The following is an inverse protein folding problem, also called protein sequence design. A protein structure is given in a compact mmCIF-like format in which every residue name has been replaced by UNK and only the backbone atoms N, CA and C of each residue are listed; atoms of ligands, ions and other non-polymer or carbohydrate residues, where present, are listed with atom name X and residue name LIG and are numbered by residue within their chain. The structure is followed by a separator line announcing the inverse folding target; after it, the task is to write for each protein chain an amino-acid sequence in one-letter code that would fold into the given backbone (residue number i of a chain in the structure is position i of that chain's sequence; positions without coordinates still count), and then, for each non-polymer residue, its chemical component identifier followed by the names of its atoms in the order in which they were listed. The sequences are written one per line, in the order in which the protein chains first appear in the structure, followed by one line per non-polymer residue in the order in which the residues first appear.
data_IF_727253863676
#
_entry.id   IF_727253863676
#
_cell.length_a   1.000
_cell.length_b   1.000
_cell.length_c   1.000
_cell.angle_alpha   90.00
_cell.angle_beta   90.00
_cell.angle_gamma   90.00
#
_symmetry.space_group_name_H-M   'P 1'
#
loop_
_entity.id
_entity.type
_entity.pdbx_description
1 polymer ?
#
# COMPACT_ATOMS: atom_id res chain seq x y z
N UNK A 1 -9.19 56.58 -39.43
CA UNK A 1 -7.86 55.71 -38.47
C UNK A 1 -7.95 54.06 -38.55
N UNK A 2 -7.27 53.37 -40.38
CA UNK A 2 -6.14 53.44 -40.74
C UNK A 2 -4.82 53.32 -39.66
N UNK A 3 -4.34 52.50 -40.32
CA UNK A 3 -4.43 51.20 -41.02
C UNK A 3 -3.38 50.38 -41.62
N UNK A 4 -2.96 49.33 -42.08
CA UNK A 4 -1.81 48.22 -42.78
C UNK A 4 -0.47 48.15 -41.86
N UNK A 5 0.37 46.90 -42.19
CA UNK A 5 0.34 46.20 -42.98
C UNK A 5 1.83 45.37 -43.10
N UNK A 6 1.71 43.75 -43.50
CA UNK A 6 3.19 43.44 -44.21
C UNK A 6 3.67 42.55 -43.22
N UNK A 7 4.24 41.25 -43.25
CA UNK A 7 4.83 40.43 -44.19
C UNK A 7 6.57 40.67 -44.29
N UNK A 8 7.39 39.50 -44.55
CA UNK A 8 7.71 37.66 -45.18
C UNK A 8 8.70 37.65 -45.73
N UNK A 9 8.89 36.24 -45.62
CA UNK A 9 8.38 34.85 -45.79
C UNK A 9 9.84 34.15 -45.93
N UNK A 10 9.45 32.96 -45.65
CA UNK A 10 10.64 31.33 -46.76
C UNK A 10 10.81 30.33 -45.28
N UNK A 11 11.06 29.39 -46.10
CA UNK A 11 10.39 28.36 -46.42
C UNK A 11 11.57 27.43 -47.03
N UNK A 12 11.02 25.94 -46.65
CA UNK A 12 11.55 24.68 -47.34
C UNK A 12 12.92 24.02 -47.20
N UNK A 13 13.21 22.99 -47.71
CA UNK A 13 13.23 21.86 -47.31
C UNK A 13 14.23 21.12 -47.46
N UNK A 14 14.42 19.61 -47.25
CA UNK A 14 15.18 18.76 -47.48
C UNK A 14 15.07 17.13 -47.32
N UNK A 15 14.81 16.20 -47.94
CA UNK A 15 14.80 14.17 -47.66
C UNK A 15 15.13 13.94 -49.27
N UNK A 16 16.02 12.72 -48.29
CA UNK A 16 16.99 11.97 -49.06
C UNK A 16 16.79 10.84 -48.48
N UNK A 17 16.52 9.73 -48.95
CA UNK A 17 16.90 7.94 -48.47
C UNK A 17 17.87 7.54 -48.85
N UNK A 18 18.38 6.02 -47.99
CA UNK A 18 18.94 5.21 -48.44
C UNK A 18 19.28 3.83 -47.59
N UNK A 19 18.62 2.53 -47.35
CA UNK A 19 19.18 1.69 -47.07
C UNK A 19 19.85 0.64 -48.49
N UNK A 20 19.98 -0.51 -48.29
CA UNK A 20 20.16 -1.14 -46.66
C UNK A 20 21.78 -2.17 -46.84
N UNK A 21 21.29 -3.29 -46.42
CA UNK A 21 22.13 -4.67 -46.56
C UNK A 21 22.99 -5.47 -45.33
N UNK A 22 23.28 -6.77 -45.64
CA UNK A 22 23.59 -7.48 -44.50
C UNK A 22 24.73 -8.55 -44.60
N UNK A 23 25.13 -9.08 -43.37
CA UNK A 23 26.38 -9.94 -43.49
C UNK A 23 27.72 -9.88 -43.90
N UNK A 24 28.20 -10.45 -42.68
CA UNK A 24 29.23 -11.78 -42.64
C UNK A 24 29.69 -12.53 -41.49
N UNK A 25 29.95 -13.62 -41.70
CA UNK A 25 31.26 -14.21 -40.48
C UNK A 25 31.92 -14.76 -41.05
N UNK A 26 33.06 -15.29 -40.43
CA UNK A 26 33.16 -16.52 -39.41
C UNK A 26 33.82 -16.21 -38.39
N UNK A 27 34.31 -17.20 -37.75
CA UNK A 27 34.58 -18.39 -37.35
C UNK A 27 34.88 -18.96 -36.10
N UNK A 28 34.05 -20.43 -35.38
CA UNK A 28 34.41 -21.17 -36.00
C UNK A 28 34.15 -22.56 -35.45
N UNK A 29 33.76 -23.95 -35.72
CA UNK A 29 34.18 -25.21 -35.02
C UNK A 29 33.97 -25.39 -33.75
N UNK A 30 32.85 -26.83 -33.65
CA UNK A 30 32.24 -27.20 -32.07
C UNK A 30 31.44 -28.22 -32.22
N UNK A 31 31.87 -29.43 -32.65
CA UNK A 31 31.20 -30.65 -32.96
C UNK A 31 29.36 -31.01 -32.46
N UNK A 32 28.60 -31.95 -33.53
CA UNK A 32 27.47 -31.83 -33.10
C UNK A 32 26.94 -33.43 -32.62
N UNK A 33 26.24 -33.23 -31.92
CA UNK A 33 25.20 -34.77 -31.38
C UNK A 33 25.51 -35.95 -30.85
N UNK A 34 24.61 -36.64 -30.76
CA UNK A 34 23.07 -37.11 -30.28
C UNK A 34 22.58 -37.53 -29.39
N UNK A 35 21.32 -37.29 -28.83
CA UNK A 35 20.37 -38.80 -28.23
C UNK A 35 20.41 -39.40 -27.11
N UNK A 36 19.24 -39.42 -26.56
CA UNK A 36 18.71 -40.19 -25.38
C UNK A 36 17.54 -39.79 -24.83
N UNK A 37 16.87 -41.34 -24.77
CA UNK A 37 15.19 -41.42 -24.54
C UNK A 37 15.01 -41.83 -23.12
N UNK A 38 14.13 -41.83 -21.92
CA UNK A 38 14.83 -42.31 -20.56
C UNK A 38 13.45 -41.94 -19.93
N UNK A 39 12.79 -42.95 -19.18
CA UNK A 39 11.66 -42.81 -18.54
C UNK A 39 11.22 -42.51 -17.22
N UNK A 40 9.44 -42.14 -16.77
CA UNK A 40 9.38 -42.42 -15.40
C UNK A 40 9.65 -41.30 -14.63
N UNK A 41 8.21 -40.86 -13.90
CA UNK A 41 7.43 -40.53 -12.49
C UNK A 41 7.92 -40.82 -11.01
N UNK A 42 7.66 -40.04 -10.22
CA UNK A 42 6.67 -38.87 -10.16
C UNK A 42 6.91 -37.92 -8.99
N UNK A 43 6.06 -37.10 -9.16
CA UNK A 43 5.43 -36.50 -7.99
C UNK A 43 5.92 -35.31 -7.18
N UNK A 44 4.99 -34.51 -7.32
CA UNK A 44 4.83 -33.50 -6.19
C UNK A 44 3.83 -32.63 -6.47
N UNK A 45 2.39 -31.96 -5.59
CA UNK A 45 0.97 -31.71 -6.55
C UNK A 45 1.75 -29.79 -6.26
N UNK A 46 1.52 -29.16 -7.11
CA UNK A 46 1.30 -27.80 -7.47
C UNK A 46 0.26 -27.33 -6.81
N UNK A 47 0.47 -25.95 -5.72
CA UNK A 47 -0.51 -26.20 -5.18
C UNK A 47 -1.57 -24.86 -6.31
N UNK A 48 -2.42 -25.63 -6.79
CA UNK A 48 -3.85 -24.66 -7.54
C UNK A 48 -4.16 -23.47 -6.96
N UNK A 49 -3.80 -22.27 -7.67
CA UNK A 49 -3.71 -21.22 -7.02
C UNK A 49 -5.17 -21.05 -7.53
N UNK A 50 -6.15 -20.65 -6.58
CA UNK A 50 -7.66 -20.57 -6.83
C UNK A 50 -7.48 -18.92 -7.18
N UNK A 51 -8.46 -18.73 -8.67
CA UNK A 51 -8.60 -17.17 -9.53
C UNK A 51 -9.47 -16.69 -8.34
N UNK A 52 -9.31 -15.55 -8.16
CA UNK A 52 -10.52 -14.24 -7.28
C UNK A 52 -11.48 -14.28 -8.37
N UNK A 53 -12.63 -14.61 -8.38
CA UNK A 53 -13.42 -14.36 -9.42
C UNK A 53 -13.86 -12.51 -9.86
N UNK A 54 -14.27 -12.09 -10.83
CA UNK A 54 -13.87 -11.08 -11.11
C UNK A 54 -15.16 -10.30 -11.56
N UNK A 55 -15.19 -9.80 -9.89
CA UNK A 55 -16.13 -8.83 -9.60
C UNK A 55 -16.39 -7.43 -9.89
N UNK A 56 -17.18 -6.63 -10.69
CA UNK A 56 -16.71 -5.44 -10.92
C UNK A 56 -16.80 -4.29 -10.04
N UNK A 57 -15.69 -3.28 -10.49
CA UNK A 57 -16.01 -2.28 -9.38
C UNK A 57 -15.52 -1.28 -8.11
N UNK A 58 -13.73 -2.53 -7.47
CA UNK A 58 -13.15 -2.20 -6.96
C UNK A 58 -11.63 -1.83 -6.93
N UNK A 59 -11.00 -1.17 -6.30
CA UNK A 59 -10.12 -1.10 -6.15
C UNK A 59 -9.02 -1.48 -5.71
N UNK A 60 -8.56 -3.36 -5.89
CA UNK A 60 -8.27 -4.33 -5.77
C UNK A 60 -7.43 -4.15 -4.24
N UNK A 61 -7.76 -4.79 -3.12
CA UNK A 61 -8.00 -4.57 -1.51
C UNK A 61 -7.21 -6.02 -1.46
N UNK A 62 -5.88 -6.12 -0.72
CA UNK A 62 -5.15 -7.64 -0.72
C UNK A 62 -5.13 -7.51 0.33
N UNK A 63 -5.61 -8.90 1.15
CA UNK A 63 -5.47 -9.75 2.55
C UNK A 63 -4.61 -11.18 2.48
N UNK A 64 -3.30 -10.95 3.19
CA UNK A 64 -2.57 -11.75 3.48
C UNK A 64 -2.51 -12.30 4.91
N UNK A 65 -3.03 -11.59 6.15
CA UNK A 65 -3.59 -12.13 6.99
C UNK A 65 -4.91 -11.87 7.33
N UNK A 66 -5.80 -12.69 7.49
CA UNK A 66 -7.05 -12.07 7.80
C UNK A 66 -7.29 -12.36 9.14
N UNK A 67 -8.21 -10.90 9.97
CA UNK A 67 -8.36 -10.59 10.64
C UNK A 67 -9.56 -10.76 11.53
N UNK A 68 -10.48 -10.74 12.19
CA UNK A 68 -11.56 -10.33 12.71
C UNK A 68 -11.97 -9.12 12.85
N UNK A 69 -13.55 -8.32 12.13
CA UNK A 69 -13.63 -7.33 12.24
C UNK A 69 -14.47 -7.01 13.30
N UNK A 70 -15.38 -7.79 13.78
CA UNK A 70 -15.89 -7.35 15.33
C UNK A 70 -14.15 -7.36 16.11
N UNK A 71 -13.92 -6.91 16.82
CA UNK A 71 -13.11 -6.80 18.07
C UNK A 71 -12.96 -5.62 19.17
N UNK A 72 -12.57 -5.98 20.51
CA UNK A 72 -12.47 -4.46 20.45
C UNK A 72 -11.16 -3.81 20.47
N UNK A 73 -11.08 -2.24 20.22
CA UNK A 73 -9.99 -1.64 19.98
C UNK A 73 -9.38 -1.17 20.78
N UNK A 74 -9.65 -1.07 22.41
CA UNK A 74 -9.10 -0.96 23.25
C UNK A 74 -8.04 -1.31 23.78
N UNK A 75 -8.61 -2.69 23.90
CA UNK A 75 -7.72 -3.93 24.63
C UNK A 75 -6.14 -4.68 23.76
N UNK A 76 -6.06 -3.51 22.53
CA UNK A 76 -5.14 -4.05 21.70
C UNK A 76 -3.82 -3.46 22.09
N UNK A 77 -3.81 -2.32 22.61
CA UNK A 77 -2.74 -2.02 22.76
C UNK A 77 -2.49 -0.93 24.35
N UNK A 78 -1.53 -1.45 25.33
CA UNK A 78 -1.79 -0.61 26.77
C UNK A 78 -1.28 0.54 26.67
N UNK A 79 -1.52 1.60 27.20
CA UNK A 79 -1.01 2.76 27.15
C UNK A 79 0.44 3.51 27.20
N UNK A 80 1.47 2.27 27.82
CA UNK A 80 2.12 2.01 28.24
C UNK A 80 3.16 1.38 26.72
N UNK A 81 2.29 0.46 25.71
CA UNK A 81 2.72 0.58 24.70
C UNK A 81 3.08 1.41 23.24
N UNK A 82 1.92 2.15 23.68
CA UNK A 82 1.95 3.46 23.03
C UNK A 82 2.82 4.44 23.62
N UNK A 83 2.98 4.77 24.77
CA UNK A 83 3.87 5.47 24.84
C UNK A 83 5.33 5.32 24.60
N UNK A 84 5.60 3.78 24.43
CA UNK A 84 6.94 3.68 23.61
C UNK A 84 7.34 4.03 21.65
N UNK A 85 6.00 4.24 21.24
CA UNK A 85 6.15 4.01 20.03
C UNK A 85 6.34 5.73 20.21
N UNK A 86 5.49 6.92 20.60
CA UNK A 86 5.85 8.20 20.96
C UNK A 86 6.57 8.69 21.77
N UNK A 87 7.96 8.27 22.22
CA UNK A 87 8.67 8.24 22.43
C UNK A 87 8.46 9.05 23.87
N UNK A 88 7.27 8.84 24.93
CA UNK A 88 6.32 9.68 25.92
C UNK A 88 6.60 8.98 26.95
N UNK A 89 6.96 9.36 28.17
CA UNK A 89 7.42 9.37 29.53
C UNK A 89 5.95 8.32 30.13
N UNK A 90 4.89 8.99 29.94
CA UNK A 90 3.54 8.67 30.11
C UNK A 90 2.61 8.84 28.95
N UNK A 91 1.53 8.16 28.65
CA UNK A 91 0.66 8.36 27.99
C UNK A 91 -0.93 8.23 28.93
N UNK A 92 -1.59 8.89 29.11
CA UNK A 92 -3.17 8.41 29.74
C UNK A 92 -3.90 7.68 29.22
N UNK A 93 -4.73 7.01 29.15
CA UNK A 93 -5.76 6.39 28.71
C UNK A 93 -6.79 6.63 29.18
N UNK A 94 -7.63 7.16 28.19
CA UNK A 94 -9.22 8.43 27.86
C UNK A 94 -10.23 7.89 27.34
N UNK A 95 -11.45 7.73 27.54
CA UNK A 95 -12.68 7.19 26.82
C UNK A 95 -12.79 7.24 25.52
N UNK A 96 -12.59 6.18 25.23
CA UNK A 96 -12.82 5.92 23.31
C UNK A 96 -11.45 5.44 23.04
N UNK A 97 -10.83 4.92 23.44
CA UNK A 97 -8.91 3.66 23.27
C UNK A 97 -8.61 4.92 22.45
N UNK A 98 -8.61 6.26 23.46
CA UNK A 98 -7.70 7.66 23.38
C UNK A 98 -6.57 7.56 23.96
N UNK A 99 -5.73 7.41 23.61
CA UNK A 99 -4.19 7.90 24.58
C UNK A 99 -3.83 9.15 24.63
N UNK A 100 -3.29 9.62 25.74
CA UNK A 100 -3.24 11.47 25.36
C UNK A 100 -1.67 11.23 26.35
N UNK A 101 -0.62 12.36 25.87
CA UNK A 101 0.37 13.03 26.73
C UNK A 101 0.06 14.51 25.99
N UNK A 102 0.85 15.39 27.58
CA UNK A 102 0.45 16.46 27.45
C UNK A 102 1.68 17.62 27.01
N UNK A 103 2.47 17.04 27.45
CA UNK A 103 4.10 17.97 27.09
C UNK A 103 4.86 16.59 27.01
N UNK A 104 5.55 16.64 25.45
CA UNK A 104 4.77 17.37 24.42
C UNK A 104 3.03 16.98 24.24
N UNK A 105 2.37 17.84 23.56
CA UNK A 105 1.26 17.11 23.01
C UNK A 105 0.98 16.25 21.99
N UNK A 106 0.96 15.14 22.65
CA UNK A 106 0.27 13.69 21.68
C UNK A 106 -0.64 12.71 22.12
N UNK A 107 -1.72 12.50 20.99
CA UNK A 107 -2.87 11.71 20.68
C UNK A 107 -2.63 10.51 19.59
N UNK A 108 -3.32 9.07 20.49
CA UNK A 108 -3.38 8.74 19.69
C UNK A 108 -4.86 7.30 19.76
N UNK A 109 -5.55 7.51 18.48
CA UNK A 109 -6.75 6.85 18.72
C UNK A 109 -7.36 5.44 18.28
N UNK A 110 -7.36 4.58 18.65
CA UNK A 110 -7.31 3.53 17.87
C UNK A 110 -8.68 2.50 17.78
N UNK A 111 -9.34 2.50 16.68
CA UNK A 111 -10.84 2.01 16.58
C UNK A 111 -11.16 0.83 15.17
N UNK A 112 -12.11 0.67 15.60
CA UNK A 112 -12.73 -0.45 14.36
C UNK A 112 -13.49 0.76 13.89
N UNK A 113 -13.73 0.16 12.42
CA UNK A 113 -14.00 0.97 11.15
C UNK A 113 -14.38 -0.05 9.80
N UNK A 114 -14.45 0.83 8.39
CA UNK A 114 -15.35 -0.05 7.59
C UNK A 114 -13.53 0.25 6.80
N UNK A 115 -13.45 -0.07 6.04
CA UNK A 115 -12.07 -0.43 4.93
C UNK A 115 -12.83 0.16 3.35
N UNK A 116 -13.36 1.44 3.85
CA UNK A 116 -13.63 2.25 2.44
C UNK A 116 -12.70 2.91 1.54
N UNK A 117 -12.28 2.28 0.26
CA UNK A 117 -11.00 2.62 -0.67
C UNK A 117 -11.31 4.12 -1.04
N UNK A 118 -11.15 4.96 -0.17
CA UNK A 118 -11.62 6.56 -0.44
C UNK A 118 -11.10 6.75 -1.98
N UNK A 119 -11.04 7.19 -2.90
CA UNK A 119 -10.26 7.25 -4.49
C UNK A 119 -9.65 8.68 -4.29
N UNK A 120 -10.08 9.87 -3.33
CA UNK A 120 -9.75 10.85 -2.67
C UNK A 120 -8.48 10.80 -1.67
N UNK A 121 -8.08 9.85 -1.14
CA UNK A 121 -7.05 9.73 -0.01
C UNK A 121 -6.04 9.39 -0.60
N UNK A 122 -5.45 10.47 -0.66
CA UNK A 122 -4.00 10.91 -1.44
C UNK A 122 -3.42 10.76 -0.09
N UNK A 123 -2.35 10.09 0.07
CA UNK A 123 -1.33 10.05 0.63
C UNK A 123 -0.58 8.44 0.44
N UNK A 124 -1.10 7.80 -0.01
CA UNK A 124 -0.64 6.57 -0.73
C UNK A 124 -1.00 5.25 -0.31
N UNK A 125 -1.13 4.21 -0.98
CA UNK A 125 -1.38 2.41 -0.57
C UNK A 125 0.08 2.42 0.67
N UNK A 126 -0.27 1.74 1.60
CA UNK A 126 1.09 1.05 2.12
C UNK A 126 0.38 -0.46 2.41
N UNK A 127 1.37 -1.20 3.05
CA UNK A 127 0.77 -2.95 3.24
C UNK A 127 1.11 -2.60 4.90
N UNK A 128 0.31 -3.72 6.06
CA UNK A 128 0.27 -3.44 7.19
C UNK A 128 0.07 -5.21 7.45
N UNK A 129 0.93 -5.39 7.81
CA UNK A 129 1.09 -7.50 8.07
C UNK A 129 0.81 -8.33 7.06
N UNK A 130 1.13 -7.49 5.71
CA UNK A 130 0.66 -8.41 4.70
C UNK A 130 -0.86 -7.76 3.98
N UNK A 131 -1.86 -7.09 4.64
CA UNK A 131 -2.51 -6.36 4.25
C UNK A 131 -2.60 -4.97 3.32
N UNK A 132 -3.88 -4.92 2.57
CA UNK A 132 -3.50 -3.55 2.10
C UNK A 132 -4.06 -2.45 2.88
N UNK A 133 -3.27 -0.88 3.02
CA UNK A 133 -3.76 -0.01 4.04
C UNK A 133 -3.54 1.39 3.43
N UNK A 134 -4.42 2.05 3.58
CA UNK A 134 -4.20 3.52 3.43
C UNK A 134 -3.83 4.32 4.34
N UNK A 135 -3.03 5.70 4.41
CA UNK A 135 -2.38 6.44 5.06
C UNK A 135 -2.82 8.04 4.64
N UNK A 136 -3.58 8.57 5.37
CA UNK A 136 -4.22 9.91 5.03
C UNK A 136 -3.53 10.55 6.02
N UNK A 137 -2.93 11.94 5.64
CA UNK A 137 -2.41 13.13 6.44
C UNK A 137 -3.01 13.73 6.14
N UNK A 138 -3.71 14.74 7.30
CA UNK A 138 -4.42 15.80 7.58
C UNK A 138 -3.04 17.25 8.73
N UNK A 139 -3.57 18.60 8.07
CA UNK A 139 -2.68 19.87 8.98
C UNK A 139 -1.91 19.29 9.90
N UNK A 140 -2.84 18.55 11.18
CA UNK A 140 -2.15 18.39 12.36
C UNK A 140 -2.39 17.01 13.15
N UNK A 141 -2.25 15.94 12.34
CA UNK A 141 -1.54 14.13 12.38
C UNK A 141 -1.94 13.60 11.21
N UNK A 142 -2.05 12.44 11.33
CA UNK A 142 -2.20 11.32 9.95
C UNK A 142 -3.04 10.66 10.29
N UNK A 143 -3.87 9.51 9.95
CA UNK A 143 -4.62 8.92 9.85
C UNK A 143 -4.28 7.41 9.05
N UNK A 144 -3.64 5.89 9.71
CA UNK A 144 -3.76 4.37 9.00
C UNK A 144 -4.95 3.99 8.90
N UNK A 145 -5.59 3.35 8.05
CA UNK A 145 -6.62 2.32 7.99
C UNK A 145 -6.31 1.00 6.95
N UNK A 146 -6.42 -0.05 8.10
CA UNK A 146 -6.00 -1.33 7.68
C UNK A 146 -6.83 -2.57 6.95
N UNK A 147 -7.14 -3.00 6.22
CA UNK A 147 -8.05 -3.74 6.00
C UNK A 147 -8.05 -5.12 6.51
N UNK A 148 -8.99 -5.49 7.38
CA UNK A 148 -9.16 -6.98 8.30
C UNK A 148 -9.63 -7.98 7.97
N UNK A 149 -11.36 -8.36 7.00
CA UNK A 149 -11.36 -9.05 6.14
C UNK A 149 -12.60 -8.58 5.97
N UNK A 150 -13.22 -9.09 4.46
CA UNK A 150 -14.17 -9.04 3.79
C UNK A 150 -15.76 -9.68 4.67
N UNK A 151 -16.52 -8.78 5.42
CA UNK A 151 -17.80 -9.02 5.81
C UNK A 151 -19.07 -9.35 5.44
N UNK A 152 -18.75 -8.26 4.34
CA UNK A 152 -19.98 -9.12 3.41
C UNK A 152 -18.81 -8.58 1.73
N UNK A 153 -20.08 -8.21 1.03
CA UNK A 153 -19.55 -7.94 -0.64
C UNK A 153 -19.69 -6.41 -0.91
N UNK A 154 -20.33 -5.64 0.23
CA UNK A 154 -20.36 -4.17 0.44
C UNK A 154 -19.36 -3.54 1.41
N UNK A 155 -18.70 -4.46 2.94
CA UNK A 155 -17.93 -3.61 3.24
C UNK A 155 -16.78 -4.83 3.76
N UNK A 156 -15.71 -4.34 3.68
CA UNK A 156 -14.21 -4.72 4.48
C UNK A 156 -14.07 -4.13 5.59
N UNK A 157 -13.99 -4.96 6.50
CA UNK A 157 -13.80 -4.41 8.16
C UNK A 157 -12.29 -3.74 8.52
N UNK A 158 -11.88 -2.62 9.20
CA UNK A 158 -10.86 -2.36 8.98
C UNK A 158 -10.26 -1.72 10.93
N UNK A 159 -8.93 -1.96 10.93
CA UNK A 159 -8.06 -1.55 11.89
C UNK A 159 -8.05 0.37 11.72
N UNK A 160 -8.55 1.08 12.03
CA UNK A 160 -7.94 2.43 12.07
C UNK A 160 -7.13 3.12 13.21
N UNK A 161 -6.31 3.44 12.81
CA UNK A 161 -5.16 4.45 14.08
C UNK A 161 -5.40 6.04 13.53
N UNK A 162 -5.67 7.02 14.26
CA UNK A 162 -5.29 8.15 14.54
C UNK A 162 -3.88 8.71 15.14
N UNK A 163 -3.37 9.52 14.89
CA UNK A 163 -2.31 10.48 15.78
C UNK A 163 -2.11 11.71 15.10
N UNK A 164 -2.44 12.27 16.26
CA UNK A 164 -2.44 13.74 16.39
C UNK A 164 -0.92 14.35 16.98
N UNK A 165 -0.43 15.47 16.85
CA UNK A 165 1.10 15.85 17.26
C UNK A 165 1.60 17.38 16.71
N UNK A 166 1.56 17.63 18.45
CA UNK A 166 2.13 19.38 18.01
C UNK A 166 3.48 19.39 17.44
N UNK A 167 3.88 18.77 16.18
CA UNK A 167 4.99 19.05 15.39
C UNK A 167 6.46 18.32 16.16
N UNK A 168 6.08 17.77 17.25
CA UNK A 168 7.28 17.34 17.92
C UNK A 168 7.59 15.54 17.25
N UNK A 169 6.87 15.29 16.76
CA UNK A 169 7.40 13.51 15.60
C UNK A 169 6.59 13.95 14.30
N UNK A 170 7.03 12.96 13.66
CA UNK A 170 6.35 12.66 12.80
C UNK A 170 4.84 11.52 12.78
N UNK A 171 3.75 11.81 12.66
CA UNK A 171 2.53 11.46 12.79
C UNK A 171 2.24 10.22 12.10
N UNK A 172 2.87 10.28 10.47
CA UNK A 172 2.30 8.96 10.00
C UNK A 172 3.40 7.72 10.36
N UNK A 173 4.40 7.84 10.17
CA UNK A 173 5.47 6.87 11.17
C UNK A 173 5.14 6.25 12.33
N UNK A 174 4.45 7.01 13.48
CA UNK A 174 3.57 6.94 14.12
C UNK A 174 2.39 6.37 14.34
N UNK A 175 1.38 6.32 13.37
CA UNK A 175 0.24 5.77 12.87
C UNK A 175 0.68 4.72 12.21
N UNK A 176 1.46 4.42 11.45
CA UNK A 176 2.06 3.06 10.94
C UNK A 176 2.72 2.18 11.50
N UNK A 177 3.54 2.56 12.84
CA UNK A 177 4.03 1.54 13.76
C UNK A 177 2.82 0.72 14.71
N UNK A 178 2.37 2.41 15.20
CA UNK A 178 0.77 1.96 15.90
C UNK A 178 -0.49 0.63 15.78
N UNK A 179 -0.34 1.09 13.95
CA UNK A 179 -1.43 0.02 13.46
C UNK A 179 -0.73 -0.52 13.15
N UNK A 180 0.45 -1.52 13.31
CA UNK A 180 1.13 -2.61 12.65
C UNK A 180 1.31 -3.12 14.20
N UNK A 181 1.27 -3.29 14.87
CA UNK A 181 1.42 -3.37 16.60
C UNK A 181 0.02 -3.72 16.94
N UNK A 182 -1.22 -2.91 16.64
CA UNK A 182 -2.70 -3.28 16.91
C UNK A 182 -2.92 -4.44 16.32
N UNK A 183 -2.72 -4.01 14.47
CA UNK A 183 -3.16 -5.55 14.06
C UNK A 183 -2.37 -6.69 14.23
N UNK A 184 -1.24 -7.06 14.71
CA UNK A 184 -0.68 -8.20 15.12
C UNK A 184 -1.58 -8.51 16.53
N UNK A 185 -1.97 -7.95 17.11
CA UNK A 185 -3.11 -8.38 18.43
C UNK A 185 -4.26 -8.79 18.22
N UNK A 186 -4.76 -8.07 17.26
CA UNK A 186 -6.48 -8.45 16.76
C UNK A 186 -6.13 -9.74 16.40
N UNK A 187 -7.45 -10.61 16.77
CA UNK A 187 -7.63 -12.39 16.65
C UNK A 187 -7.54 -12.53 15.52
N UNK A 188 -7.41 -13.74 14.70
CA UNK A 188 -7.08 -14.25 13.53
C UNK A 188 -8.83 -14.34 13.32
N UNK A 189 -9.15 -14.28 11.86
CA UNK A 189 -10.44 -14.81 11.75
C UNK A 189 -10.50 -16.38 10.94
#
# INVERSE_FOLDING_TARGET
MSGSASSASGDSPSASSSAPSSAAAPTGSGSAEPGGSGSQEPGAGEPRATEPGSGQGGGEVKLGKRKKSEYDPCGLLSSQEVAVVFGAGEMLETSGCLHSSFEPMKVAIIQASYFIPDASAEIGKIEVGGNSAYRMKSEEGCAVLVALSEESQEATGALRVDVTTDGSAEPCQLAVDLATKAFDRIPNA
#
